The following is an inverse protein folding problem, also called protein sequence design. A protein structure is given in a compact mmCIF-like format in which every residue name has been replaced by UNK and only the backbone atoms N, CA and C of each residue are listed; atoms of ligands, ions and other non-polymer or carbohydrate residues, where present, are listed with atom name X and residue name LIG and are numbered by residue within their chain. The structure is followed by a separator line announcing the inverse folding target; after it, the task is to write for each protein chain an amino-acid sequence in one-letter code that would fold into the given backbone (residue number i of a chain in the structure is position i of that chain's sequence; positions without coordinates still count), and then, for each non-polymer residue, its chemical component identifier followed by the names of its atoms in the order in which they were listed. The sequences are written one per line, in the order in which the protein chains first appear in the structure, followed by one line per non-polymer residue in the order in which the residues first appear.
data_IF_906174094379
#
_entry.id   IF_906174094379
#
_cell.length_a   1.000
_cell.length_b   1.000
_cell.length_c   1.000
_cell.angle_alpha   90.00
_cell.angle_beta   90.00
_cell.angle_gamma   90.00
#
_symmetry.space_group_name_H-M   'P 1'
#
loop_
_entity.id
_entity.type
_entity.pdbx_description
1 polymer ?
#
# COMPACT_ATOMS: atom_id res chain seq x y z
N UNK A 1 6.18 -16.07 -7.96
CA UNK A 1 6.56 -15.26 -8.01
C UNK A 1 5.65 -14.59 -6.33
N UNK A 2 6.94 -14.52 -5.52
CA UNK A 2 6.73 -13.63 -4.68
C UNK A 2 6.78 -12.37 -4.03
N UNK A 3 5.77 -11.77 -3.89
CA UNK A 3 5.29 -10.46 -3.74
C UNK A 3 6.30 -9.94 -2.11
N UNK A 4 6.82 -8.83 -2.55
CA UNK A 4 7.65 -8.42 -0.77
C UNK A 4 7.09 -8.62 0.04
N UNK A 5 7.04 -9.72 1.51
CA UNK A 5 6.52 -9.31 2.41
C UNK A 5 7.42 -8.16 3.62
N UNK A 6 7.04 -7.46 4.53
CA UNK A 6 7.76 -6.69 5.17
C UNK A 6 8.52 -7.71 6.21
N UNK A 7 9.80 -7.62 6.34
CA UNK A 7 10.54 -8.45 6.81
C UNK A 7 10.57 -7.94 7.94
N UNK A 8 9.68 -7.22 8.91
CA UNK A 8 8.85 -6.40 10.34
C UNK A 8 7.43 -5.99 10.25
N UNK A 9 7.07 -7.34 11.24
CA UNK A 9 5.44 -6.57 11.66
C UNK A 9 5.43 -5.67 12.16
N UNK A 10 4.31 -4.86 11.37
CA UNK A 10 3.60 -3.92 12.30
C UNK A 10 3.03 -3.85 13.45
N UNK A 11 3.51 -2.93 14.37
CA UNK A 11 2.72 -3.03 15.87
C UNK A 11 1.33 -2.48 15.45
N UNK A 12 0.19 -2.97 16.53
CA UNK A 12 -1.09 -2.52 15.78
C UNK A 12 -1.11 -1.03 16.59
N UNK A 13 -0.46 -0.41 17.39
CA UNK A 13 -0.35 0.43 17.68
C UNK A 13 0.54 1.80 16.99
N UNK A 14 1.33 1.26 16.13
CA UNK A 14 2.03 2.28 15.23
C UNK A 14 0.71 2.99 14.18
N UNK A 15 1.74 4.21 13.85
CA UNK A 15 0.38 4.83 12.94
C UNK A 15 2.13 5.30 11.74
N UNK A 16 2.48 4.96 10.57
CA UNK A 16 3.21 5.14 9.28
C UNK A 16 2.63 5.61 8.25
N UNK A 17 3.40 6.00 7.26
CA UNK A 17 2.66 6.25 6.32
C UNK A 17 3.71 4.90 4.94
N UNK A 18 3.01 4.44 4.49
CA UNK A 18 3.26 3.15 3.81
C UNK A 18 3.46 3.30 2.70
N UNK A 19 4.88 3.25 1.72
CA UNK A 19 4.46 3.87 0.32
C UNK A 19 5.11 2.71 -0.33
N UNK A 20 4.17 2.74 -2.01
CA UNK A 20 4.63 2.00 -2.97
C UNK A 20 5.62 3.04 -4.84
N UNK A 21 6.37 2.24 -4.88
CA UNK A 21 7.28 3.18 -6.07
C UNK A 21 6.77 2.58 -6.93
N UNK A 22 5.51 2.81 -8.23
CA UNK A 22 5.70 2.45 -9.28
C UNK A 22 6.26 3.20 -10.56
N UNK A 23 7.30 3.95 -9.83
CA UNK A 23 8.30 4.61 -11.24
C UNK A 23 9.13 3.28 -11.76
N UNK A 24 9.46 2.29 -11.81
CA UNK A 24 9.43 0.77 -12.52
C UNK A 24 8.66 0.12 -13.21
N UNK A 25 7.39 0.78 -13.02
CA UNK A 25 6.36 -0.26 -13.81
C UNK A 25 5.93 1.23 -14.50
N UNK A 26 5.88 1.81 -14.44
CA UNK A 26 5.31 3.48 -15.57
C UNK A 26 6.31 3.63 -15.96
N UNK A 27 7.51 3.87 -16.30
CA UNK A 27 8.87 4.82 -16.87
C UNK A 27 8.21 5.43 -16.65
N UNK A 28 7.80 6.60 -17.96
CA UNK A 28 7.63 7.99 -17.84
C UNK A 28 6.31 8.12 -17.98
N UNK A 29 5.46 7.29 -17.80
CA UNK A 29 3.68 7.93 -17.96
C UNK A 29 3.98 8.52 -16.60
N UNK A 30 2.18 9.23 -16.72
CA UNK A 30 1.71 9.90 -15.64
C UNK A 30 0.41 9.22 -15.11
N UNK A 31 0.76 9.85 -13.86
CA UNK A 31 -0.90 8.60 -12.67
C UNK A 31 -1.56 10.17 -12.84
N UNK A 32 -2.91 9.25 -13.07
CA UNK A 32 -4.11 10.07 -13.03
C UNK A 32 -4.62 10.10 -11.88
N UNK A 33 -4.97 8.87 -11.15
CA UNK A 33 -5.46 8.61 -9.96
C UNK A 33 -4.69 7.42 -9.09
N UNK A 34 -4.99 7.59 -8.04
CA UNK A 34 -4.59 6.31 -7.36
C UNK A 34 -5.45 5.96 -6.36
N UNK A 35 -5.35 4.98 -5.88
CA UNK A 35 -6.35 3.85 -4.90
C UNK A 35 -5.18 3.05 -4.00
N UNK A 36 -5.60 3.29 -2.55
CA UNK A 36 -4.97 2.09 -1.54
C UNK A 36 -6.28 1.84 -0.76
N UNK A 37 -6.07 0.27 -0.46
CA UNK A 37 -7.80 -0.72 -0.18
C UNK A 37 -7.04 -1.86 0.41
N UNK A 38 -7.37 -2.43 1.45
CA UNK A 38 -7.57 -3.24 2.07
C UNK A 38 -8.77 -3.93 2.23
N UNK A 39 -8.92 -5.49 1.85
CA UNK A 39 -10.06 -6.51 1.93
C UNK A 39 -10.32 -7.05 3.08
N UNK A 40 -9.42 -6.32 4.00
CA UNK A 40 -9.85 -7.09 5.85
C UNK A 40 -10.00 -5.78 6.23
N UNK A 41 -10.97 -6.16 7.39
CA UNK A 41 -10.86 -5.19 8.68
C UNK A 41 -10.41 -4.78 9.60
N UNK A 42 -10.31 -3.85 10.25
CA UNK A 42 -9.09 -3.83 11.80
C UNK A 42 -7.95 -3.08 11.30
N UNK A 43 -7.72 -2.10 10.06
CA UNK A 43 -6.80 -1.63 9.45
C UNK A 43 -7.63 -0.03 9.19
N UNK A 44 -6.82 0.86 9.70
CA UNK A 44 -7.51 2.57 9.11
C UNK A 44 -6.61 2.80 8.02
N UNK A 45 -6.94 3.02 6.84
CA UNK A 45 -6.59 3.62 5.39
C UNK A 45 -6.94 4.94 5.17
N UNK A 46 -5.84 5.77 5.75
CA UNK A 46 -6.03 7.31 4.93
C UNK A 46 -4.73 8.45 5.01
N UNK A 47 -5.40 9.45 4.38
CA UNK A 47 -4.14 10.24 3.70
C UNK A 47 -3.51 9.82 2.77
N UNK A 48 -4.21 8.97 1.77
CA UNK A 48 -3.83 8.74 0.07
C UNK A 48 -3.30 9.45 -0.28
N UNK A 49 -1.73 9.65 -0.33
CA UNK A 49 -0.91 10.78 -1.39
C UNK A 49 -0.49 10.07 -2.55
N UNK A 50 -0.02 11.11 -3.53
CA UNK A 50 1.19 10.55 -4.64
C UNK A 50 1.80 11.17 -5.10
N UNK A 51 2.79 11.17 -4.43
CA UNK A 51 4.29 12.12 -5.02
C UNK A 51 4.83 11.57 -5.67
N UNK A 52 4.73 12.31 -7.36
CA UNK A 52 5.82 11.61 -8.94
C UNK A 52 4.36 10.45 -9.03
N UNK A 53 5.72 9.37 -8.98
CA UNK A 53 5.46 8.11 -9.11
C UNK A 53 5.10 6.98 -7.85
N UNK A 54 5.00 7.34 -6.77
CA UNK A 54 4.75 7.07 -5.39
C UNK A 54 3.64 7.54 -4.77
N UNK A 55 3.24 5.77 -4.65
CA UNK A 55 1.73 6.37 -4.07
C UNK A 55 1.45 5.69 -2.68
N UNK A 56 1.75 6.64 -1.10
CA UNK A 56 1.72 6.83 -0.01
C UNK A 56 0.45 6.67 0.73
N UNK A 57 -0.03 6.00 1.60
CA UNK A 57 -0.98 5.87 2.66
C UNK A 57 -0.54 5.85 3.99
N UNK A 58 -1.72 6.70 4.46
CA UNK A 58 -1.41 6.35 6.07
C UNK A 58 -2.22 5.34 6.91
N UNK A 59 -1.46 4.48 7.33
CA UNK A 59 -2.06 2.67 8.27
C UNK A 59 -1.66 2.84 9.38
N UNK A 60 -3.31 2.93 10.02
CA UNK A 60 -3.03 2.70 11.44
C UNK A 60 -3.95 1.41 11.75
N UNK A 61 -3.40 0.99 12.95
CA UNK A 61 -4.59 -0.54 14.00
C UNK A 61 -3.83 -1.70 12.89
N UNK A 62 -5.34 -2.43 12.98
CA UNK A 62 -4.59 -3.97 12.17
C UNK A 62 -4.38 -5.15 14.13
N UNK A 63 -5.03 -6.27 13.64
CA UNK A 63 -4.84 -7.66 14.94
C UNK A 63 -3.54 -8.27 14.87
N UNK A 64 -3.55 -7.89 15.78
CA UNK A 64 -1.71 -9.19 15.99
C UNK A 64 -2.14 -10.50 15.62
N UNK A 65 -0.95 -10.69 14.87
CA UNK A 65 -1.71 -12.07 14.49
C UNK A 65 -2.05 -11.75 12.84
N UNK A 66 -3.27 -11.13 12.70
CA UNK A 66 -3.16 -11.24 11.26
C UNK A 66 -1.98 -10.74 10.38
N UNK A 67 -2.22 -10.92 9.00
CA UNK A 67 -1.52 -10.54 7.82
C UNK A 67 -2.72 -9.91 7.06
N UNK A 68 -2.43 -8.71 6.64
CA UNK A 68 -3.32 -7.48 5.81
C UNK A 68 -3.08 -7.40 4.47
N UNK A 69 -3.36 -7.85 3.46
CA UNK A 69 -3.07 -7.88 2.06
C UNK A 69 -3.40 -6.02 1.17
N UNK A 70 -2.88 -5.32 0.87
CA UNK A 70 -3.05 -3.61 1.15
C UNK A 70 -2.79 -3.82 -0.43
N UNK A 71 -3.96 -3.61 -1.14
CA UNK A 71 -4.05 -3.03 -2.58
C UNK A 71 -3.34 -1.74 -2.89
N UNK A 72 -2.00 -1.60 -3.48
CA UNK A 72 -2.31 -0.61 -3.94
C UNK A 72 -2.41 -0.41 -5.48
N UNK A 73 -3.25 0.77 -5.87
CA UNK A 73 -3.82 0.69 -7.41
C UNK A 73 -3.38 2.50 -8.26
N UNK A 74 -3.13 2.36 -9.18
CA UNK A 74 -2.60 3.47 -9.75
C UNK A 74 -3.73 3.35 -11.41
N UNK A 75 -3.91 4.49 -11.83
CA UNK A 75 -4.70 4.72 -13.32
C UNK A 75 -3.73 5.54 -14.18
N UNK A 76 -3.07 5.28 -14.74
CA UNK A 76 -2.41 6.53 -15.76
C UNK A 76 -3.32 7.02 -17.02
N UNK A 77 -2.80 8.15 -17.06
CA UNK A 77 -3.64 8.62 -18.64
C UNK A 77 -3.76 8.15 -19.63
N UNK A 78 -2.79 7.13 -20.17
CA UNK A 78 -2.67 6.66 -20.90
C UNK A 78 -3.91 5.14 -21.12
N UNK A 79 -4.26 5.06 -20.06
CA UNK A 79 -5.28 4.32 -20.02
C UNK A 79 -4.98 2.83 -18.95
N UNK A 80 -3.90 2.62 -18.73
CA UNK A 80 -3.37 1.89 -17.88
C UNK A 80 -3.45 1.73 -16.61
N UNK A 81 -3.82 0.33 -16.40
CA UNK A 81 -3.95 0.17 -14.80
C UNK A 81 -2.89 -0.98 -13.90
N UNK A 82 -2.32 -0.06 -12.49
CA UNK A 82 -2.02 -0.98 -12.71
C UNK A 82 -1.95 -0.99 -11.29
N UNK A 83 -2.22 -2.51 -10.47
CA UNK A 83 -2.70 -2.80 -8.80
C UNK A 83 -1.57 -3.87 -8.36
N UNK A 84 -1.29 -3.86 -7.45
CA UNK A 84 0.05 -4.20 -6.74
C UNK A 84 -1.00 -4.47 -5.05
N UNK A 85 -0.54 -5.70 -4.50
CA UNK A 85 -0.77 -6.31 -3.36
C UNK A 85 0.48 -6.46 -2.77
N UNK A 86 0.48 -5.50 -1.26
CA UNK A 86 1.37 -6.03 -0.47
C UNK A 86 0.87 -6.73 0.70
N UNK A 87 1.70 -7.39 1.39
CA UNK A 87 1.10 -8.48 2.87
C UNK A 87 1.83 -7.62 3.90
N UNK A 88 0.87 -6.66 4.84
CA UNK A 88 1.66 -6.15 5.80
C UNK A 88 1.41 -7.26 6.98
N UNK A 89 2.08 -7.81 7.57
CA UNK A 89 1.84 -8.17 9.00
C UNK A 89 1.78 -7.80 10.24
N UNK A 90 0.83 -7.85 10.80
CA UNK A 90 1.01 -6.95 12.22
C UNK A 90 1.42 -8.03 13.83
N UNK A 91 2.31 -7.87 14.41
CA UNK A 91 2.12 -8.42 15.13
C UNK A 91 2.87 -7.46 16.71
N UNK A 92 2.66 -7.73 17.84
CA UNK A 92 2.89 -7.22 18.93
C UNK A 92 4.12 -7.15 19.18
N UNK A 93 4.88 -6.09 19.91
CA UNK A 93 6.30 -5.87 20.54
C UNK A 93 6.54 -6.86 21.54
#
# INVERSE_FOLDING_TARGET
MAFPAFEFPKDPSEKLDYSFDFAPLIGDASIETQSVTCTLEGLTITNVTLTGAVVSAFIAGGLVGKKYPIAFGVQLLDGRNFERTMTLPVAQR
#
